data_IF_453585367227
#
_entry.id   IF_453585367227
#
_cell.length_a   1.000
_cell.length_b   1.000
_cell.length_c   1.000
_cell.angle_alpha   90.00
_cell.angle_beta   90.00
_cell.angle_gamma   90.00
#
_symmetry.space_group_name_H-M   'P 1'
#
loop_
_entity.id
_entity.type
_entity.pdbx_description
1 polymer ?
#
# COMPACT_ATOMS: atom_id res chain seq x y z
N UNK A 1 -5.97 26.21 -24.89
CA UNK A 1 -5.41 26.06 -23.58
C UNK A 1 -5.02 24.74 -23.53
N UNK A 2 -3.43 24.87 -23.18
CA UNK A 2 -2.41 23.70 -22.47
C UNK A 2 -3.45 22.91 -21.67
N UNK A 3 -3.31 21.75 -22.10
CA UNK A 3 -3.53 20.65 -20.45
C UNK A 3 -2.63 21.20 -19.52
N UNK A 4 -3.03 20.90 -18.58
CA UNK A 4 -2.27 21.52 -17.18
C UNK A 4 -1.84 20.42 -16.83
N UNK A 5 -0.60 19.72 -16.54
CA UNK A 5 0.01 18.90 -16.13
C UNK A 5 -0.17 18.09 -15.10
N UNK A 6 -0.53 17.06 -14.58
CA UNK A 6 -1.32 16.80 -13.36
C UNK A 6 -0.22 15.91 -12.76
N UNK A 7 0.56 16.39 -12.05
CA UNK A 7 1.52 15.70 -11.06
C UNK A 7 1.04 14.73 -10.17
N UNK A 8 1.82 13.12 -10.13
CA UNK A 8 1.38 12.20 -9.34
C UNK A 8 2.34 12.27 -8.57
N UNK A 9 1.93 12.03 -7.47
CA UNK A 9 3.47 11.22 -6.45
C UNK A 9 2.86 9.77 -6.00
N UNK A 10 4.08 9.03 -6.00
CA UNK A 10 3.17 7.22 -5.38
C UNK A 10 4.55 7.44 -4.47
N UNK A 11 4.15 7.07 -3.11
CA UNK A 11 5.21 6.63 -1.99
C UNK A 11 5.89 5.40 -2.16
N UNK A 12 7.10 4.90 -1.78
CA UNK A 12 7.30 3.45 -1.58
C UNK A 12 7.49 3.26 -3.39
N UNK A 13 7.99 3.95 -4.00
CA UNK A 13 7.86 3.57 -5.57
C UNK A 13 9.06 2.91 -6.03
N UNK A 14 10.29 2.29 -5.40
CA UNK A 14 11.53 1.69 -5.67
C UNK A 14 10.84 -0.08 -6.33
N UNK A 15 10.33 -0.24 -6.33
CA UNK A 15 9.81 -1.86 -6.14
C UNK A 15 8.23 -2.32 -6.12
N UNK A 16 7.90 -3.61 -6.41
CA UNK A 16 6.69 -3.99 -6.25
C UNK A 16 5.84 -3.22 -7.25
N UNK A 17 4.35 -3.09 -6.26
CA UNK A 17 3.16 -2.16 -6.91
C UNK A 17 3.53 -0.88 -7.35
N UNK A 18 4.31 -0.47 -5.99
CA UNK A 18 4.52 1.19 -6.29
C UNK A 18 5.85 1.36 -7.67
N UNK A 19 6.65 0.82 -8.01
CA UNK A 19 7.53 1.02 -9.27
C UNK A 19 6.67 1.09 -10.15
N UNK A 20 5.66 -0.06 -10.45
CA UNK A 20 4.62 -0.49 -11.60
C UNK A 20 3.85 0.71 -11.65
N UNK A 21 3.20 1.10 -10.41
CA UNK A 21 2.35 2.98 -10.51
C UNK A 21 3.34 3.96 -11.47
N UNK A 22 3.97 3.96 -10.62
CA UNK A 22 4.94 5.50 -10.85
C UNK A 22 5.54 5.32 -12.83
N UNK A 23 5.44 4.15 -13.49
CA UNK A 23 5.65 3.85 -14.59
C UNK A 23 4.27 3.96 -15.39
N UNK A 24 3.50 2.75 -14.55
CA UNK A 24 1.85 3.22 -15.70
C UNK A 24 1.40 4.69 -15.20
N UNK A 25 1.11 5.14 -14.57
CA UNK A 25 1.39 6.95 -13.92
C UNK A 25 1.28 7.37 -15.54
N UNK A 26 2.75 7.25 -15.72
CA UNK A 26 3.46 8.30 -16.30
C UNK A 26 3.19 7.93 -18.20
N UNK A 27 2.91 6.39 -18.41
CA UNK A 27 2.62 5.98 -19.53
C UNK A 27 0.90 6.55 -20.23
N UNK A 28 0.01 6.92 -18.97
CA UNK A 28 -1.03 7.64 -18.75
C UNK A 28 -1.14 9.45 -19.45
N UNK A 29 0.19 9.84 -19.27
CA UNK A 29 0.61 11.28 -19.55
C UNK A 29 0.51 11.99 -18.64
N UNK A 30 0.71 11.26 -17.00
CA UNK A 30 0.66 12.35 -15.66
C UNK A 30 2.24 12.47 -15.76
N UNK A 31 2.67 13.73 -14.94
CA UNK A 31 3.84 13.71 -14.23
C UNK A 31 4.27 12.66 -13.23
N UNK A 32 4.48 11.77 -13.03
CA UNK A 32 4.94 10.72 -12.50
C UNK A 32 6.34 11.45 -11.31
N UNK A 33 6.22 11.18 -10.44
CA UNK A 33 6.89 11.17 -9.07
C UNK A 33 7.11 10.18 -8.32
N UNK A 34 7.87 9.81 -8.23
CA UNK A 34 8.36 8.30 -7.10
C UNK A 34 8.95 8.47 -5.81
N UNK A 35 8.08 8.80 -4.63
CA UNK A 35 8.93 8.98 -3.62
C UNK A 35 9.54 7.87 -3.13
N UNK A 36 10.82 8.01 -2.80
CA UNK A 36 11.91 6.92 -2.07
C UNK A 36 12.66 6.92 -0.87
N UNK A 37 13.56 6.55 -0.52
CA UNK A 37 13.97 6.93 0.62
C UNK A 37 15.78 6.73 0.30
N UNK A 38 16.14 6.64 -0.42
CA UNK A 38 17.57 6.99 -0.95
C UNK A 38 18.05 7.08 -2.35
N UNK A 39 19.10 7.66 -2.13
CA UNK A 39 19.29 7.73 -4.03
C UNK A 39 19.95 6.32 -4.57
N UNK A 40 20.24 5.04 -4.03
CA UNK A 40 20.41 4.21 -4.88
C UNK A 40 18.95 3.25 -5.38
N UNK A 41 17.96 3.67 -4.30
CA UNK A 41 16.26 3.56 -4.66
C UNK A 41 16.00 4.36 -6.02
N UNK A 42 16.53 5.61 -5.74
CA UNK A 42 16.16 7.04 -7.20
C UNK A 42 16.84 5.83 -8.61
N UNK A 43 17.99 5.76 -8.00
CA UNK A 43 18.81 5.29 -9.54
C UNK A 43 17.65 3.99 -9.92
N UNK A 44 17.21 3.48 -9.12
CA UNK A 44 16.95 1.98 -9.69
C UNK A 44 15.56 2.17 -10.01
N UNK A 45 14.41 3.29 -9.94
CA UNK A 45 13.36 3.94 -10.13
C UNK A 45 13.51 4.30 -12.34
N UNK A 46 15.20 5.07 -11.82
CA UNK A 46 14.93 5.57 -12.98
C UNK A 46 15.69 4.73 -14.23
N UNK A 47 16.28 3.58 -13.98
CA UNK A 47 16.94 2.47 -14.94
C UNK A 47 15.78 1.65 -15.27
N UNK A 48 14.21 1.60 -14.26
CA UNK A 48 13.68 1.04 -14.99
C UNK A 48 12.62 1.84 -15.54
N UNK A 49 12.13 3.19 -15.45
CA UNK A 49 11.76 4.20 -16.11
C UNK A 49 12.36 4.07 -17.37
N UNK A 50 13.68 4.52 -17.66
CA UNK A 50 14.41 4.07 -18.89
C UNK A 50 14.06 3.22 -19.15
N UNK A 51 14.01 1.60 -18.98
CA UNK A 51 13.77 0.86 -19.55
C UNK A 51 12.49 0.94 -20.40
N UNK A 52 11.09 1.00 -19.81
CA UNK A 52 10.10 1.44 -19.78
C UNK A 52 9.47 1.99 -20.65
N UNK A 53 10.63 2.76 -20.89
CA UNK A 53 10.46 4.07 -22.32
C UNK A 53 9.58 5.11 -21.88
N UNK A 54 9.35 5.36 -20.47
CA UNK A 54 9.15 6.59 -19.47
C UNK A 54 9.80 7.44 -18.94
N UNK A 55 9.21 8.78 -18.71
CA UNK A 55 10.04 9.59 -18.03
C UNK A 55 9.27 9.70 -16.49
N UNK A 56 10.01 9.17 -15.27
CA UNK A 56 9.72 9.15 -14.00
C UNK A 56 10.69 10.39 -13.06
N UNK A 57 10.04 11.41 -12.52
CA UNK A 57 11.07 12.05 -11.11
C UNK A 57 10.92 11.36 -10.15
N UNK A 58 12.15 11.50 -9.61
CA UNK A 58 12.48 10.79 -8.07
C UNK A 58 12.15 12.01 -7.46
N UNK A 59 11.94 11.92 -5.94
CA UNK A 59 11.93 12.40 -4.66
C UNK A 59 12.28 11.65 -3.30
N UNK A 60 13.59 12.13 -2.79
CA UNK A 60 13.54 11.91 -1.75
C UNK A 60 12.21 12.42 -0.61
N UNK A 61 12.01 11.25 -0.09
CA UNK A 61 10.72 10.85 0.86
C UNK A 61 10.97 9.88 2.23
N UNK A 62 11.22 10.47 2.74
CA UNK A 62 10.52 8.96 4.22
C UNK A 62 9.10 9.99 4.61
N UNK A 63 8.28 8.88 4.31
CA UNK A 63 6.41 8.93 5.21
C UNK A 63 6.52 8.86 6.23
N UNK A 64 7.57 8.70 7.25
CA UNK A 64 7.36 8.73 8.90
C UNK A 64 8.11 10.22 9.15
N UNK A 65 8.72 10.45 8.48
CA UNK A 65 9.46 12.21 8.55
C UNK A 65 8.27 13.44 8.24
N UNK A 66 7.88 14.19 8.97
CA UNK A 66 6.50 15.24 9.07
C UNK A 66 7.61 16.21 7.96
N UNK A 67 8.65 16.96 8.48
CA UNK A 67 9.59 18.05 7.52
C UNK A 67 9.52 17.45 5.88
N UNK A 68 9.86 16.02 5.66
CA UNK A 68 10.28 15.66 4.44
C UNK A 68 8.61 15.66 3.53
N UNK A 69 7.79 14.94 4.72
CA UNK A 69 6.34 15.17 4.27
C UNK A 69 6.04 16.56 3.76
N UNK A 70 6.11 17.51 4.60
CA UNK A 70 5.89 18.76 4.04
C UNK A 70 6.35 19.57 3.20
N UNK A 71 7.69 19.28 3.11
CA UNK A 71 8.66 19.71 1.76
C UNK A 71 8.13 19.12 0.63
N UNK A 72 8.17 18.13 0.30
CA UNK A 72 7.50 17.27 -0.65
C UNK A 72 6.05 17.98 -1.37
N UNK A 73 5.04 17.84 -0.40
CA UNK A 73 4.40 18.00 -0.81
C UNK A 73 3.46 19.62 -0.89
N UNK A 74 4.49 20.63 -0.27
CA UNK A 74 5.03 22.28 -0.77
C UNK A 74 5.07 21.86 -2.00
N UNK A 75 6.28 21.21 -2.34
CA UNK A 75 7.00 21.11 -3.69
C UNK A 75 6.34 21.10 -4.93
N UNK A 76 5.61 20.01 -4.89
CA UNK A 76 4.62 18.87 -6.07
C UNK A 76 3.20 19.47 -6.22
N UNK A 77 2.97 19.87 -4.92
CA UNK A 77 1.43 20.22 -4.86
C UNK A 77 -0.17 19.23 -5.78
N UNK A 78 0.71 18.29 -5.72
CA UNK A 78 0.31 17.12 -6.45
C UNK A 78 -1.16 16.53 -6.95
N UNK A 79 -2.04 16.56 -7.84
CA UNK A 79 -3.31 16.21 -8.43
C UNK A 79 -3.47 14.97 -7.49
N UNK A 80 -2.54 14.03 -7.61
CA UNK A 80 -2.79 13.01 -7.56
C UNK A 80 -1.74 12.25 -6.47
N UNK A 81 -2.07 11.41 -5.33
CA UNK A 81 -1.43 11.23 -4.36
C UNK A 81 -1.84 9.56 -4.22
N UNK A 82 -1.05 8.63 -4.46
CA UNK A 82 -0.94 7.15 -4.05
C UNK A 82 0.22 6.85 -2.69
N UNK A 83 -0.92 6.63 -1.97
CA UNK A 83 -0.23 5.99 -0.91
C UNK A 83 0.19 4.49 -0.74
N UNK A 84 1.08 3.99 -1.03
CA UNK A 84 1.56 2.90 -1.20
C UNK A 84 2.83 2.51 -0.50
N UNK A 85 3.67 3.15 0.42
CA UNK A 85 4.67 2.60 1.30
C UNK A 85 4.09 1.98 2.46
N UNK A 86 5.15 0.88 2.62
CA UNK A 86 4.35 -0.01 3.66
C UNK A 86 5.36 -0.96 4.02
N UNK A 87 5.44 -1.64 4.90
CA UNK A 87 6.62 -2.51 5.72
C UNK A 87 5.21 -4.06 6.16
N UNK A 88 6.04 -5.42 6.24
CA UNK A 88 5.21 -6.47 6.68
C UNK A 88 4.92 -6.38 7.99
N UNK A 89 5.81 -6.03 9.15
CA UNK A 89 5.45 -6.07 10.66
C UNK A 89 4.68 -7.37 10.83
N UNK A 90 5.68 -8.30 10.20
CA UNK A 90 5.13 -10.20 10.19
C UNK A 90 5.98 -10.57 11.88
N UNK A 91 4.76 -10.92 12.62
CA UNK A 91 5.05 -11.81 13.86
C UNK A 91 3.79 -11.76 14.40
N UNK A 92 3.64 -13.41 15.94
CA UNK A 92 2.90 -13.07 16.43
C UNK A 92 2.47 -11.51 17.56
N UNK A 93 1.71 -11.20 18.16
CA UNK A 93 1.22 -10.29 18.91
C UNK A 93 2.32 -9.69 19.83
N UNK A 94 2.60 -10.77 20.64
CA UNK A 94 3.82 -10.90 21.93
C UNK A 94 5.21 -10.89 21.38
N UNK A 95 5.35 -11.11 20.05
CA UNK A 95 6.41 -11.08 19.28
C UNK A 95 7.52 -9.65 19.07
N UNK A 96 5.78 -9.18 18.73
CA UNK A 96 6.66 -7.57 17.76
C UNK A 96 6.40 -6.67 18.86
N UNK A 97 7.88 -6.53 19.31
CA UNK A 97 7.81 -5.18 20.09
C UNK A 97 7.30 -3.65 19.73
N UNK A 98 6.84 -2.92 20.67
CA UNK A 98 6.12 -1.51 20.53
C UNK A 98 6.65 -0.77 19.85
N UNK A 99 8.23 -0.63 19.37
CA UNK A 99 8.64 0.18 18.21
C UNK A 99 8.68 -0.68 16.70
N UNK A 100 8.67 -1.93 16.30
CA UNK A 100 8.23 -1.94 15.23
C UNK A 100 6.70 -2.08 14.55
N UNK A 101 5.78 -2.17 16.14
CA UNK A 101 4.58 -2.01 16.00
C UNK A 101 4.55 -0.18 15.52
N UNK A 102 5.06 0.49 16.24
CA UNK A 102 5.21 2.07 15.72
C UNK A 102 5.34 2.27 14.51
N UNK A 103 6.49 1.97 14.00
CA UNK A 103 6.70 1.90 12.34
C UNK A 103 6.22 1.47 11.37
N UNK A 104 5.05 0.09 11.92
CA UNK A 104 3.94 -0.34 11.16
C UNK A 104 2.99 1.03 11.12
N UNK A 105 2.29 1.30 12.37
CA UNK A 105 1.67 2.15 12.11
C UNK A 105 2.09 3.93 11.80
N UNK A 106 2.85 4.09 12.02
CA UNK A 106 3.56 5.12 10.98
C UNK A 106 3.74 5.39 9.70
N UNK A 107 4.28 4.07 9.28
CA UNK A 107 4.24 4.15 7.70
C UNK A 107 3.15 4.16 7.19
N UNK A 108 2.19 3.13 7.87
CA UNK A 108 1.01 2.92 6.93
C UNK A 108 -0.42 3.02 7.09
N UNK A 109 -0.10 4.25 8.55
CA UNK A 109 -1.28 4.87 8.95
C UNK A 109 -1.58 6.57 9.03
N UNK A 110 -0.44 6.72 9.89
CA UNK A 110 -0.23 8.09 10.17
C UNK A 110 0.77 9.02 8.84
N UNK A 111 1.49 8.18 8.50
CA UNK A 111 2.23 8.67 7.19
C UNK A 111 0.86 9.33 6.02
N UNK A 112 0.80 8.40 5.79
CA UNK A 112 -0.35 8.29 4.62
C UNK A 112 -1.82 9.45 4.82
N UNK A 113 -1.69 9.42 6.10
CA UNK A 113 -3.38 10.13 6.67
C UNK A 113 -2.69 12.03 6.91
N UNK A 114 -0.88 11.66 7.16
CA UNK A 114 0.05 13.24 7.15
C UNK A 114 -0.02 13.76 5.50
N UNK A 115 0.32 13.27 4.73
CA UNK A 115 0.39 12.94 3.16
C UNK A 115 -1.32 13.50 3.01
N UNK A 116 -2.00 13.19 2.52
CA UNK A 116 -3.56 13.57 2.54
C UNK A 116 -4.12 14.72 3.39
N UNK A 117 -3.53 15.31 4.45
CA UNK A 117 -4.05 16.54 5.17
C UNK A 117 -2.51 17.32 4.33
N UNK A 118 -1.59 17.31 3.79
CA UNK A 118 -0.77 17.86 3.16
C UNK A 118 -1.58 18.11 1.47
N UNK A 119 -1.96 17.59 1.28
CA UNK A 119 -2.38 17.40 -0.51
C UNK A 119 -3.71 18.32 -0.31
N UNK A 120 -4.20 17.78 0.08
CA UNK A 120 -6.00 18.43 0.53
C UNK A 120 -6.16 19.69 -0.08
N UNK A 121 -5.49 21.03 0.71
CA UNK A 121 -5.61 22.10 0.44
C UNK A 121 -5.15 22.51 -0.72
N UNK A 122 -3.94 21.83 -1.62
CA UNK A 122 -3.79 22.29 -3.07
C UNK A 122 -4.16 21.38 -3.60
N UNK A 123 -5.11 20.38 -3.78
CA UNK A 123 -6.19 19.80 -4.23
C UNK A 123 -7.63 20.55 -4.45
N UNK A 124 -8.08 21.05 -3.55
CA UNK A 124 -9.09 21.52 -3.19
C UNK A 124 -8.77 23.26 -4.11
N UNK A 125 -7.47 23.77 -3.94
CA UNK A 125 -7.43 24.88 -4.84
C UNK A 125 -7.12 24.36 -6.22
N UNK A 126 -7.23 23.44 -6.74
CA UNK A 126 -6.91 23.37 -8.10
C UNK A 126 -8.46 22.66 -8.75
N UNK A 127 -9.50 23.02 -7.82
CA UNK A 127 -10.98 22.03 -8.21
C UNK A 127 -11.27 20.59 -7.99
N UNK A 128 -9.73 19.76 -7.43
CA UNK A 128 -10.26 18.65 -6.88
C UNK A 128 -9.11 17.60 -7.00
N UNK A 129 -8.91 16.70 -7.18
CA UNK A 129 -7.74 15.35 -6.55
C UNK A 129 -7.82 14.16 -6.48
N UNK A 130 -7.15 13.35 -6.43
CA UNK A 130 -7.21 11.90 -6.30
C UNK A 130 -6.31 11.18 -5.22
N UNK A 131 -6.81 11.01 -3.97
CA UNK A 131 -5.78 10.28 -3.02
C UNK A 131 -6.31 8.35 -3.09
N UNK A 132 -5.27 7.82 -3.38
CA UNK A 132 -5.58 6.69 -3.64
C UNK A 132 -4.57 5.74 -2.61
N UNK A 133 -4.91 4.84 -1.49
CA UNK A 133 -4.77 4.44 -0.12
C UNK A 133 -4.73 2.45 -0.83
N UNK A 134 -3.36 2.52 -0.68
CA UNK A 134 -2.94 0.80 -1.09
C UNK A 134 -3.40 0.06 0.32
N UNK A 135 -4.17 -0.39 0.31
CA UNK A 135 -4.49 -1.57 1.29
C UNK A 135 -4.52 -2.48 1.27
N UNK A 136 -5.15 -3.47 1.52
CA UNK A 136 -5.09 -5.36 1.20
C UNK A 136 -6.32 -5.59 1.56
N UNK A 137 -6.33 -7.41 1.30
CA UNK A 137 -7.31 -8.20 1.53
C UNK A 137 -7.30 -7.97 3.18
N UNK A 138 -6.22 -8.12 3.89
CA UNK A 138 -5.61 -8.28 5.48
C UNK A 138 -6.54 -6.51 6.03
N UNK A 139 -7.21 -5.74 5.25
CA UNK A 139 -7.93 -4.83 5.58
C UNK A 139 -8.96 -5.37 5.72
N UNK A 140 -9.66 -6.68 5.45
CA UNK A 140 -10.89 -6.61 5.64
C UNK A 140 -10.86 -8.05 6.02
N UNK A 141 -9.80 -8.89 6.34
CA UNK A 141 -10.11 -9.75 7.23
C UNK A 141 -8.58 -9.97 8.35
N UNK A 142 -8.59 -10.72 9.14
CA UNK A 142 -7.34 -11.09 10.28
C UNK A 142 -7.01 -12.87 10.16
N UNK A 143 -5.80 -12.84 10.51
CA UNK A 143 -5.16 -14.04 10.80
C UNK A 143 -3.65 -14.20 11.62
N UNK A 144 -3.89 -14.93 12.21
CA UNK A 144 -2.27 -14.78 13.22
C UNK A 144 -1.15 -14.25 12.53
N UNK A 145 -0.19 -14.35 13.26
CA UNK A 145 0.76 -14.12 12.63
C UNK A 145 1.50 -12.63 12.01
N UNK A 146 0.60 -11.93 12.00
CA UNK A 146 0.60 -10.41 11.32
C UNK A 146 -0.49 -9.67 11.48
N UNK A 147 -0.58 -9.50 12.90
CA UNK A 147 -1.96 -9.13 13.58
C UNK A 147 -1.71 -7.34 13.71
N UNK A 148 -0.10 -6.62 13.54
CA UNK A 148 0.42 -5.32 13.13
C UNK A 148 -0.15 -4.82 11.78
N UNK A 149 0.62 -5.94 10.65
CA UNK A 149 0.11 -5.57 9.63
C UNK A 149 -1.49 -5.14 9.45
N UNK A 150 -2.28 -6.24 9.58
CA UNK A 150 -3.24 -5.97 9.48
C UNK A 150 -4.26 -4.44 10.19
N UNK A 151 -3.96 -4.78 11.29
CA UNK A 151 -4.15 -3.22 12.41
C UNK A 151 -3.93 -2.08 11.28
N UNK A 152 -2.44 -1.87 11.25
CA UNK A 152 -2.37 -0.82 10.55
C UNK A 152 -3.74 -0.47 9.15
N UNK A 153 -3.51 -1.70 8.38
CA UNK A 153 -4.60 -1.87 7.16
C UNK A 153 -6.12 -1.08 7.31
N UNK A 154 -6.89 -2.50 8.46
CA UNK A 154 -7.91 -1.90 9.22
C UNK A 154 -8.19 -0.34 9.64
N UNK A 155 -7.22 0.18 9.82
CA UNK A 155 -7.36 1.77 10.57
C UNK A 155 -6.67 2.87 9.48
N UNK A 156 -6.42 2.10 7.92
CA UNK A 156 -6.55 2.71 7.07
C UNK A 156 -7.76 2.93 6.17
N UNK A 157 -8.31 1.84 6.47
CA UNK A 157 -9.55 1.26 5.45
C UNK A 157 -10.70 2.23 6.01
N UNK A 158 -10.62 2.24 7.44
CA UNK A 158 -11.21 3.44 8.32
C UNK A 158 -11.69 4.55 8.08
N UNK A 159 -10.13 5.05 8.48
CA UNK A 159 -9.36 6.82 8.07
C UNK A 159 -9.70 6.74 6.91
N UNK A 160 -9.88 5.85 5.58
CA UNK A 160 -9.90 6.20 4.01
C UNK A 160 -11.47 7.01 4.12
N UNK A 161 -12.32 5.69 4.74
CA UNK A 161 -13.78 5.94 4.81
C UNK A 161 -14.41 7.16 5.55
N UNK A 162 -13.96 7.72 6.52
CA UNK A 162 -14.30 8.88 7.05
C UNK A 162 -13.56 10.15 6.14
N UNK A 163 -12.57 9.96 5.38
CA UNK A 163 -11.74 10.76 4.74
C UNK A 163 -12.55 11.46 3.41
N UNK A 164 -13.47 10.18 2.65
CA UNK A 164 -13.74 10.28 1.60
C UNK A 164 -15.20 11.13 1.91
N UNK A 165 -15.91 10.85 2.85
CA UNK A 165 -17.21 11.65 3.16
C UNK A 165 -16.74 13.14 3.77
N UNK A 166 -15.56 13.55 4.66
CA UNK A 166 -15.54 14.72 5.06
C UNK A 166 -15.37 15.71 3.65
N UNK A 167 -14.91 15.16 2.56
CA UNK A 167 -14.26 15.92 1.53
C UNK A 167 -14.78 15.67 0.32
N UNK A 168 -16.21 15.08 0.24
CA UNK A 168 -17.02 14.78 -1.09
C UNK A 168 -17.34 16.05 -2.01
N UNK A 169 -17.30 17.38 -1.19
CA UNK A 169 -18.22 18.35 -1.80
C UNK A 169 -16.45 19.11 -2.78
N UNK A 170 -15.13 18.56 -2.43
CA UNK A 170 -14.13 19.13 -2.85
C UNK A 170 -13.44 18.76 -3.98
N UNK A 171 -14.29 18.25 -4.59
CA UNK A 171 -14.12 17.51 -6.32
C UNK A 171 -12.62 16.36 -5.86
N UNK A 172 -12.50 15.78 -4.61
CA UNK A 172 -11.13 14.73 -4.53
C UNK A 172 -12.14 13.74 -4.13
N UNK A 173 -11.31 12.81 -5.00
CA UNK A 173 -12.05 11.54 -4.58
C UNK A 173 -10.82 10.34 -4.15
N UNK A 174 -11.42 9.83 -2.43
CA UNK A 174 -10.50 8.73 -2.23
C UNK A 174 -10.61 7.52 -1.96
N UNK A 175 -10.00 6.63 -2.91
CA UNK A 175 -10.43 5.45 -3.32
C UNK A 175 -8.79 4.05 -2.37
N UNK A 176 -10.04 3.34 -2.01
CA UNK A 176 -9.07 2.29 -1.82
C UNK A 176 -8.85 1.43 -2.73
N UNK A 177 -7.17 0.39 -2.84
CA UNK A 177 -7.11 -0.26 -3.55
C UNK A 177 -6.82 -1.58 -2.58
N UNK A 178 -7.45 -2.71 -2.22
CA UNK A 178 -7.43 -3.72 -1.91
C UNK A 178 -7.03 -4.89 -2.67
N UNK A 179 -5.42 -5.07 -2.83
CA UNK A 179 -4.95 -5.94 -3.49
C UNK A 179 -4.75 -7.32 -2.78
N UNK A 180 -4.99 -8.93 -3.30
CA UNK A 180 -4.25 -9.96 -2.78
C UNK A 180 -2.99 -9.99 -2.96
N UNK A 181 -2.65 -11.60 -3.03
CA UNK A 181 -1.15 -11.92 -3.22
C UNK A 181 -0.56 -11.37 -4.41
N UNK A 182 0.26 -9.85 -4.45
CA UNK A 182 1.35 -9.85 -5.77
C UNK A 182 2.35 -9.64 -5.83
N UNK A 183 3.42 -10.27 -6.12
CA UNK A 183 4.94 -9.91 -6.61
C UNK A 183 5.48 -8.86 -5.83
N UNK A 184 5.67 -8.98 -4.54
CA UNK A 184 6.64 -7.71 -4.21
C UNK A 184 7.75 -8.21 -3.44
N UNK A 185 8.31 -7.36 -2.72
CA UNK A 185 9.43 -7.28 -1.72
C UNK A 185 8.80 -7.48 -0.84
N UNK A 186 7.80 -7.18 -0.01
CA UNK A 186 7.06 -6.88 1.51
C UNK A 186 7.27 -8.59 1.81
N UNK A 187 7.19 -9.60 0.58
CA UNK A 187 7.22 -10.93 0.87
C UNK A 187 8.86 -11.57 1.47
N UNK A 188 9.60 -10.61 0.77
CA UNK A 188 10.98 -11.19 1.23
C UNK A 188 11.50 -10.63 2.45
N UNK A 189 10.28 -9.24 3.23
CA UNK A 189 10.88 -8.88 4.40
C UNK A 189 10.30 -9.33 4.80
N UNK A 190 9.17 -10.28 5.12
CA UNK A 190 8.27 -10.84 5.45
C UNK A 190 9.06 -12.04 5.70
N UNK A 191 9.16 -12.49 5.14
CA UNK A 191 10.27 -13.95 5.29
C UNK A 191 11.66 -13.43 6.33
N UNK A 192 12.55 -12.41 6.11
CA UNK A 192 13.04 -11.96 7.91
C UNK A 192 12.76 -11.94 8.78
N UNK A 193 11.45 -11.36 8.93
CA UNK A 193 10.77 -10.97 10.16
C UNK A 193 10.76 -12.52 10.76
N UNK A 194 10.27 -13.61 10.07
CA UNK A 194 10.24 -14.74 10.82
C UNK A 194 11.84 -15.33 11.20
N UNK A 195 12.87 -15.20 10.27
CA UNK A 195 14.26 -15.64 10.48
C UNK A 195 14.99 -14.88 12.24
N UNK A 196 14.04 -13.72 12.53
CA UNK A 196 14.49 -13.26 13.37
C UNK A 196 14.00 -13.60 14.53
N UNK A 197 12.35 -14.71 14.53
CA UNK A 197 12.05 -15.00 15.30
C UNK A 197 12.21 -16.90 15.58
N UNK A 198 13.19 -16.86 15.41
CA UNK A 198 13.56 -18.36 15.72
C UNK A 198 13.56 -19.22 17.12
N UNK A 199 13.61 -18.44 18.20
CA UNK A 199 13.80 -18.88 19.84
C UNK A 199 11.92 -18.37 19.80
N UNK A 200 11.19 -18.41 19.12
CA UNK A 200 9.81 -18.31 19.61
C UNK A 200 8.94 -19.20 20.03
N UNK A 201 8.03 -19.10 20.73
CA UNK A 201 7.01 -20.35 21.22
C UNK A 201 6.27 -20.99 19.47
N UNK A 202 6.61 -20.00 18.80
CA UNK A 202 5.39 -19.62 17.59
C UNK A 202 6.10 -20.44 16.34
N UNK A 203 7.74 -20.62 16.22
CA UNK A 203 8.56 -21.25 15.70
C UNK A 203 7.44 -22.13 14.41
N UNK A 204 7.17 -23.29 14.78
CA UNK A 204 6.54 -24.39 13.93
C UNK A 204 5.43 -23.14 12.89
N UNK A 205 4.51 -22.67 13.76
CA UNK A 205 3.17 -21.87 13.11
C UNK A 205 4.13 -20.73 12.01
N UNK A 206 5.42 -20.00 12.39
CA UNK A 206 6.36 -19.38 11.21
C UNK A 206 6.84 -20.24 10.02
N UNK A 207 6.65 -21.41 10.37
CA UNK A 207 7.65 -22.37 9.29
C UNK A 207 6.45 -22.72 8.01
N UNK A 208 5.52 -23.15 8.69
CA UNK A 208 4.46 -23.08 8.10
C UNK A 208 3.89 -22.21 6.92
N UNK A 209 4.01 -20.44 7.59
CA UNK A 209 3.48 -19.66 7.15
C UNK A 209 4.68 -19.57 5.86
N UNK A 210 6.02 -19.52 6.37
CA UNK A 210 6.67 -19.55 5.32
C UNK A 210 6.64 -19.95 4.17
N UNK A 211 6.95 -21.81 4.04
CA UNK A 211 6.36 -22.81 3.39
C UNK A 211 4.91 -22.49 2.93
N UNK A 212 4.41 -21.70 3.16
CA UNK A 212 2.58 -21.46 2.37
C UNK A 212 3.26 -20.38 1.68
N UNK A 213 3.89 -19.52 1.44
CA UNK A 213 4.71 -18.21 0.85
C UNK A 213 5.20 -18.65 -0.02
N UNK A 214 6.06 -19.55 0.28
CA UNK A 214 7.31 -20.46 -0.55
C UNK A 214 6.11 -20.68 -1.86
N UNK A 215 5.06 -21.70 -1.71
CA UNK A 215 4.56 -22.72 -2.38
C UNK A 215 3.38 -21.45 -3.37
N UNK A 216 2.41 -20.48 -2.76
CA UNK A 216 2.08 -19.22 -3.34
C UNK A 216 3.06 -18.44 -4.31
N UNK A 217 4.21 -18.29 -4.17
CA UNK A 217 4.74 -17.19 -4.81
C UNK A 217 4.83 -17.51 -6.69
N UNK A 218 4.43 -18.93 -7.06
CA UNK A 218 4.04 -18.62 -8.20
C UNK A 218 2.73 -18.71 -8.95
N UNK A 219 1.98 -18.70 -8.08
CA UNK A 219 -0.10 -17.87 -7.73
C UNK A 219 0.21 -16.22 -7.89
N UNK A 220 1.22 -15.69 -7.18
CA UNK A 220 0.84 -14.44 -6.83
C UNK A 220 0.69 -13.74 -8.18
N UNK A 221 0.14 -12.87 -8.30
CA UNK A 221 -0.34 -11.41 -9.26
C UNK A 221 0.67 -10.90 -9.64
N UNK A 222 0.76 -10.54 -11.28
CA UNK A 222 2.08 -9.34 -11.46
C UNK A 222 1.45 -7.93 -10.83
N UNK A 223 2.19 -7.68 -10.47
CA UNK A 223 2.23 -5.56 -9.96
C UNK A 223 1.51 -4.89 -10.98
N UNK A 224 1.57 -5.22 -12.14
CA UNK A 224 1.55 -4.64 -12.94
C UNK A 224 -0.21 -4.25 -13.53
N UNK A 225 -0.85 -5.30 -12.81
CA UNK A 225 -2.43 -5.41 -12.62
C UNK A 225 -2.99 -4.56 -11.77
N UNK A 226 -2.44 -4.14 -10.60
CA UNK A 226 -2.81 -2.99 -9.91
C UNK A 226 -2.06 -1.72 -9.98
N UNK A 227 -1.09 -1.78 -10.80
CA UNK A 227 -0.94 -0.44 -11.38
C UNK A 227 -1.56 0.30 -12.23
N UNK A 228 -1.84 -0.60 -13.58
CA UNK A 228 -3.07 -0.29 -14.55
C UNK A 228 -4.27 0.11 -13.79
N UNK A 229 -4.62 -0.18 -12.98
CA UNK A 229 -5.72 -0.24 -12.45
C UNK A 229 -5.59 1.47 -11.75
N UNK A 230 -4.41 1.66 -11.07
CA UNK A 230 -4.49 2.97 -10.18
C UNK A 230 -4.45 4.05 -10.83
N UNK A 231 -3.78 3.39 -12.54
CA UNK A 231 -3.33 4.58 -13.47
C UNK A 231 -4.68 4.96 -13.90
N UNK A 232 -6.15 3.85 -14.13
CA UNK A 232 -6.78 4.20 -14.50
C UNK A 232 -8.05 5.08 -13.72
N UNK A 233 -7.86 4.51 -12.31
CA UNK A 233 -8.02 5.51 -11.26
C UNK A 233 -8.08 7.09 -11.48
N UNK A 234 -6.79 7.35 -11.54
CA UNK A 234 -6.00 8.30 -11.10
C UNK A 234 -7.06 9.67 -12.93
N UNK A 235 -7.47 8.64 -13.80
CA UNK A 235 -7.85 9.41 -15.22
C UNK A 235 -8.97 9.31 -15.49
N UNK A 236 -10.25 8.44 -13.96
CA UNK A 236 -11.19 8.16 -13.88
C UNK A 236 -12.05 9.41 -13.61
N UNK A 237 -13.17 10.07 -14.27
CA UNK A 237 -13.68 11.20 -13.74
C UNK A 237 -14.35 10.78 -12.71
N UNK A 238 -14.92 9.65 -11.82
CA UNK A 238 -15.91 9.02 -11.07
C UNK A 238 -15.56 7.98 -10.69
N UNK A 239 -13.77 7.67 -9.99
CA UNK A 239 -13.70 6.21 -9.57
C UNK A 239 -14.55 6.10 -8.63
N UNK A 240 -14.61 4.53 -8.40
CA UNK A 240 -15.36 3.75 -7.51
C UNK A 240 -14.54 3.96 -6.07
N UNK A 241 -15.21 4.01 -4.97
CA UNK A 241 -14.35 4.35 -3.43
C UNK A 241 -13.37 2.96 -3.07
N UNK A 242 -13.71 1.56 -3.65
CA UNK A 242 -12.88 0.54 -3.45
C UNK A 242 -12.72 -0.58 -4.64
N UNK A 243 -11.91 -1.41 -4.40
CA UNK A 243 -11.31 -2.20 -5.71
C UNK A 243 -10.47 -3.11 -5.32
N UNK A 244 -11.14 -4.25 -5.04
CA UNK A 244 -10.80 -5.83 -4.64
C UNK A 244 -9.71 -6.07 -6.07
N UNK A 245 -8.48 -6.29 -6.02
CA UNK A 245 -8.10 -6.75 -6.76
C UNK A 245 -7.29 -8.10 -6.96
N UNK A 246 -7.15 -9.13 -7.94
CA UNK A 246 -6.79 -10.06 -7.38
C UNK A 246 -8.37 -11.33 -7.08
N UNK A 247 -7.65 -12.64 -7.78
CA UNK A 247 -8.80 -13.75 -7.71
C UNK A 247 -8.71 -14.42 -6.02
N UNK A 248 -8.08 -14.48 -5.37
CA UNK A 248 -7.65 -14.46 -3.75
C UNK A 248 -8.45 -13.67 -3.10
N UNK A 249 -8.26 -12.34 -3.39
CA UNK A 249 -9.07 -11.07 -3.08
C UNK A 249 -10.79 -11.30 -2.59
N UNK A 250 -10.98 -11.90 -3.91
CA UNK A 250 -12.38 -11.92 -3.81
C UNK A 250 -13.10 -13.29 -2.85
N UNK A 251 -12.33 -14.08 -3.05
CA UNK A 251 -12.57 -15.31 -2.07
C UNK A 251 -12.42 -14.89 -0.54
N UNK A 252 -11.29 -14.29 -0.02
CA UNK A 252 -10.82 -14.42 1.17
C UNK A 252 -12.10 -13.09 1.47
N UNK A 253 -12.45 -12.14 0.44
CA UNK A 253 -13.62 -10.95 1.23
C UNK A 253 -14.92 -11.56 1.34
N UNK A 254 -15.20 -13.02 0.63
CA UNK A 254 -16.39 -13.69 0.99
C UNK A 254 -16.32 -14.53 1.83
N UNK A 255 -14.93 -15.27 2.25
CA UNK A 255 -14.97 -15.95 3.10
C UNK A 255 -15.17 -14.97 4.94
N UNK A 256 -14.61 -13.82 4.50
CA UNK A 256 -14.30 -12.82 5.79
C UNK A 256 -16.30 -12.49 6.26
N UNK A 257 -16.73 -12.42 5.36
CA UNK A 257 -18.11 -11.92 5.46
C UNK A 257 -19.03 -13.17 5.70
N UNK A 258 -18.82 -14.43 5.40
CA UNK A 258 -19.54 -15.43 5.45
C UNK A 258 -19.05 -16.38 6.54
N UNK A 259 -17.78 -16.37 7.14
CA UNK A 259 -17.81 -17.65 7.91
C UNK A 259 -17.94 -16.54 9.61
N UNK A 260 -18.45 -17.39 10.55
CA UNK A 260 -18.62 -17.02 11.49
C UNK A 260 -16.96 -17.23 12.63
N UNK A 261 -16.77 -16.34 13.77
CA UNK A 261 -15.05 -15.89 14.10
C UNK A 261 -14.78 -17.37 14.57
N UNK A 262 -15.64 -17.78 15.50
CA UNK A 262 -15.48 -19.59 15.82
C UNK A 262 -14.64 -20.41 14.77
N UNK A 263 -15.30 -20.67 13.85
CA UNK A 263 -14.72 -21.16 12.25
C UNK A 263 -13.65 -21.09 12.12
N UNK A 264 -13.38 -19.44 11.80
CA UNK A 264 -12.18 -19.05 11.45
C UNK A 264 -11.39 -18.91 12.02
N UNK A 265 -11.02 -18.55 13.52
CA UNK A 265 -10.26 -19.38 14.46
C UNK A 265 -9.95 -20.97 14.56
N UNK A 266 -11.11 -21.55 14.30
CA UNK A 266 -10.65 -23.39 14.53
C UNK A 266 -9.16 -23.34 13.25
N UNK A 267 -10.03 -22.80 11.94
CA UNK A 267 -9.30 -23.18 10.24
C UNK A 267 -8.12 -22.57 10.98
N UNK A 268 -7.83 -21.35 11.43
CA UNK A 268 -6.15 -20.71 11.37
C UNK A 268 -5.54 -21.33 12.58
N UNK A 269 -6.23 -21.46 13.31
CA UNK A 269 -5.41 -22.89 13.91
C UNK A 269 -4.62 -24.35 13.66
N UNK A 270 -5.77 -25.09 13.27
CA UNK A 270 -5.50 -26.39 12.49
C UNK A 270 -4.33 -25.83 11.25
N UNK A 271 -4.88 -25.01 10.56
CA UNK A 271 -3.69 -24.30 9.13
C UNK A 271 -2.18 -24.29 10.11
N UNK A 272 -2.21 -23.33 10.88
CA UNK A 272 -1.16 -23.07 11.29
C UNK A 272 -0.15 -23.86 12.47
N UNK A 273 -1.66 -24.95 13.30
CA UNK A 273 -0.83 -25.51 14.48
C UNK A 273 -0.96 -24.75 15.61
N UNK A 274 -1.82 -23.84 15.91
CA UNK A 274 -1.82 -23.33 16.98
C UNK A 274 -2.67 -23.91 18.21
#
# INVERSE_FOLDING_TARGET
MGAVERTVLTTGANSGIGLATAIEVARRGFVSVAGVRSPAKARSVARAAKAAGVKVRTVMLDVTDAGDCKRVMTELKPYGLVNNAGVPASGAIEDVGDEEARVAMETMVLGPMRLARLAIPHMRGQGGGRIVNISSIYGLMTTPLTGWYQASKHALEALSDALRVEIAADGIAVVLIEPGAFRSNIWESAGNDVQRRLDSEYFAAYRRVEEGIKLSQRLMGDPIEVARLIASVMAAKSPKARYLVGYDARAIDIYAKLLPTEVRDRLARITLGL
#
